data_IF_135382572273
#
_entry.id   IF_135382572273
#
_cell.length_a   1.000
_cell.length_b   1.000
_cell.length_c   1.000
_cell.angle_alpha   90.00
_cell.angle_beta   90.00
_cell.angle_gamma   90.00
#
_symmetry.space_group_name_H-M   'P 1'
#
loop_
_entity.id
_entity.type
_entity.pdbx_description
1 polymer ?
#
# COMPACT_ATOMS: atom_id res chain seq x y z
N UNK A 1 12.33 -2.56 -17.95
CA UNK A 1 11.30 -2.79 -18.09
C UNK A 1 11.04 -3.36 -16.71
N UNK A 2 9.71 -2.42 -16.16
CA UNK A 2 9.17 -3.11 -15.11
C UNK A 2 9.31 -4.21 -14.85
N UNK A 3 9.53 -5.50 -14.02
CA UNK A 3 9.82 -6.60 -13.81
C UNK A 3 8.56 -6.78 -13.48
N UNK A 4 7.67 -7.60 -14.12
CA UNK A 4 6.22 -8.44 -13.59
C UNK A 4 6.37 -8.77 -12.02
N UNK A 5 7.26 -9.10 -11.19
CA UNK A 5 7.36 -9.16 -10.29
C UNK A 5 7.08 -8.31 -8.94
N UNK A 6 7.72 -6.99 -10.08
CA UNK A 6 7.35 -5.46 -9.43
C UNK A 6 6.17 -5.01 -9.60
N UNK A 7 5.51 -5.71 -10.32
CA UNK A 7 4.25 -4.97 -10.32
C UNK A 7 2.85 -5.82 -9.41
N UNK A 8 3.55 -7.46 -9.38
CA UNK A 8 2.88 -8.33 -8.54
C UNK A 8 2.65 -7.30 -7.10
N UNK A 9 3.91 -7.10 -6.78
CA UNK A 9 4.04 -7.15 -4.95
C UNK A 9 3.38 -5.48 -4.45
N UNK A 10 3.27 -4.86 -5.50
CA UNK A 10 2.71 -3.46 -5.80
C UNK A 10 0.83 -3.40 -5.62
N UNK A 11 0.53 -4.47 -5.96
CA UNK A 11 -0.45 -4.74 -6.39
C UNK A 11 -0.60 -5.40 -4.76
N UNK A 12 -0.27 -6.29 -4.92
CA UNK A 12 -0.27 -7.03 -3.39
C UNK A 12 -0.28 -5.62 -2.03
N UNK A 13 0.22 -4.95 -2.01
CA UNK A 13 0.24 -3.92 -0.86
C UNK A 13 -0.85 -3.17 -1.19
N UNK A 14 -0.95 -2.95 -2.16
CA UNK A 14 -2.31 -1.82 -2.74
C UNK A 14 -3.26 -2.54 -1.72
N UNK A 15 -3.46 -3.69 -2.32
CA UNK A 15 -4.80 -4.59 -1.67
C UNK A 15 -5.05 -5.20 -0.27
N UNK A 16 -3.61 -5.43 0.12
CA UNK A 16 -3.63 -6.37 1.42
C UNK A 16 -3.57 -5.31 2.62
N UNK A 17 -2.73 -4.18 2.10
CA UNK A 17 -2.01 -3.32 3.22
C UNK A 17 -2.99 -1.92 3.10
N UNK A 18 -3.31 -1.37 1.78
CA UNK A 18 -3.24 0.25 1.68
C UNK A 18 -4.81 0.53 1.71
N UNK A 19 -5.82 -0.64 1.36
CA UNK A 19 -7.18 -0.60 0.84
C UNK A 19 -7.51 -0.86 2.19
N UNK A 20 -7.35 -1.64 3.46
CA UNK A 20 -8.22 -2.26 4.84
C UNK A 20 -7.80 -0.66 5.47
N UNK A 21 -6.68 -0.24 5.31
CA UNK A 21 -6.87 1.45 6.29
C UNK A 21 -7.50 2.66 5.63
N UNK A 22 -7.52 2.56 4.48
CA UNK A 22 -8.11 3.52 3.83
C UNK A 22 -10.10 3.44 4.01
N UNK A 23 -9.85 1.94 4.21
CA UNK A 23 -11.72 1.50 4.08
C UNK A 23 -11.78 2.64 6.24
N UNK A 24 -10.96 1.70 6.93
CA UNK A 24 -11.23 2.12 8.58
C UNK A 24 -11.24 4.02 8.19
N UNK A 25 -10.09 4.85 7.79
CA UNK A 25 -9.83 6.11 7.69
C UNK A 25 -11.13 6.84 6.82
N UNK A 26 -11.60 6.21 5.67
CA UNK A 26 -12.76 6.80 5.24
C UNK A 26 -14.05 6.79 6.18
N UNK A 27 -14.20 5.31 7.00
CA UNK A 27 -15.24 5.10 8.05
C UNK A 27 -15.31 6.57 9.57
N UNK A 28 -13.92 6.22 9.38
CA UNK A 28 -13.74 8.12 10.43
C UNK A 28 -13.94 9.00 10.01
N UNK A 29 -14.22 9.32 8.32
CA UNK A 29 -14.81 10.60 7.82
C UNK A 29 -12.83 11.16 7.26
N UNK A 30 -12.07 10.06 7.36
CA UNK A 30 -10.90 10.82 6.36
C UNK A 30 -11.34 10.93 4.74
N UNK A 31 -10.60 11.93 4.07
CA UNK A 31 -11.09 12.05 3.09
C UNK A 31 -9.28 11.80 1.78
N UNK A 32 -8.48 11.36 2.80
CA UNK A 32 -7.35 11.20 2.12
C UNK A 32 -7.11 9.58 1.51
N UNK A 33 -6.21 9.24 0.70
CA UNK A 33 -6.04 7.29 0.00
C UNK A 33 -4.72 7.46 0.91
N UNK A 34 -4.95 5.97 1.42
CA UNK A 34 -3.48 5.49 2.25
C UNK A 34 -2.48 5.27 0.97
N UNK A 35 -1.53 5.32 1.91
CA UNK A 35 -0.19 5.29 0.96
C UNK A 35 0.84 3.81 2.10
N UNK A 36 1.75 3.65 1.18
CA UNK A 36 2.47 2.81 1.46
C UNK A 36 3.79 3.40 0.94
N UNK A 37 5.15 3.11 2.21
CA UNK A 37 6.50 3.06 1.84
C UNK A 37 7.23 1.50 1.91
N UNK A 38 7.79 1.08 0.92
CA UNK A 38 8.72 -0.12 0.81
C UNK A 38 10.28 0.13 0.51
N UNK A 39 11.21 -0.39 1.29
CA UNK A 39 12.00 -0.90 0.92
C UNK A 39 12.89 -1.21 -0.58
N UNK A 40 13.44 -0.58 -1.17
CA UNK A 40 14.04 -0.54 -2.63
C UNK A 40 14.72 -1.51 -2.99
N UNK A 41 15.64 -2.33 -1.94
CA UNK A 41 16.32 -3.34 -1.98
C UNK A 41 15.77 -4.94 -1.61
N UNK A 42 14.57 -5.09 -1.31
CA UNK A 42 13.68 -6.05 -1.39
C UNK A 42 12.18 -6.37 -1.67
N UNK A 43 11.49 -4.84 -1.57
CA UNK A 43 10.48 -4.61 -1.51
C UNK A 43 9.78 -4.93 -0.04
N UNK A 44 10.31 -5.03 0.97
CA UNK A 44 9.99 -5.14 2.14
C UNK A 44 8.83 -3.90 2.63
N UNK A 45 8.00 -4.22 2.71
CA UNK A 45 7.03 -3.20 3.71
C UNK A 45 7.66 -2.55 4.98
N UNK A 46 7.47 -0.95 4.81
CA UNK A 46 8.39 -0.36 5.97
C UNK A 46 7.23 0.00 6.67
N UNK A 47 6.43 0.77 5.85
CA UNK A 47 5.14 1.43 6.46
C UNK A 47 3.96 1.50 5.81
N UNK A 48 2.30 1.29 5.75
CA UNK A 48 1.34 1.59 5.37
C UNK A 48 0.14 2.45 6.13
N UNK A 49 -0.13 3.51 5.67
CA UNK A 49 -1.25 4.46 6.68
C UNK A 49 -2.23 5.05 6.22
N UNK A 50 -3.24 5.98 6.85
CA UNK A 50 -4.31 6.67 5.77
C UNK A 50 -3.97 7.91 6.27
#
# INVERSE_FOLDING_TARGET
>A
MADVSLIDRLLDVIEHDIVPKTAEGVAHGNKLFGAAILRKEDRSLVLAET
#
